data_IF_079914988578
#
_entry.id   IF_079914988578
#
_cell.length_a   1.000
_cell.length_b   1.000
_cell.length_c   1.000
_cell.angle_alpha   90.00
_cell.angle_beta   90.00
_cell.angle_gamma   90.00
#
_symmetry.space_group_name_H-M   'P 1'
#
loop_
_entity.id
_entity.type
_entity.pdbx_description
1 polymer ?
#
# COMPACT_ATOMS: atom_id res chain seq x y z
N UNK A 1 -9.85 -10.13 -16.70
CA UNK A 1 -8.35 -9.25 -16.55
C UNK A 1 -8.26 -8.36 -15.12
N UNK A 2 -7.33 -8.14 -14.51
CA UNK A 2 -7.56 -7.09 -13.25
C UNK A 2 -6.37 -6.13 -14.01
N UNK A 3 -7.12 -4.85 -14.37
CA UNK A 3 -6.34 -3.72 -15.45
C UNK A 3 -5.26 -3.35 -14.08
N UNK A 4 -4.02 -2.91 -14.67
CA UNK A 4 -2.85 -2.40 -13.88
C UNK A 4 -3.18 -0.74 -14.30
N UNK A 5 -2.69 0.27 -13.53
CA UNK A 5 -2.03 1.46 -14.29
C UNK A 5 -1.53 1.36 -15.71
N UNK A 6 -2.28 2.31 -16.60
CA UNK A 6 -1.55 2.38 -17.37
C UNK A 6 -0.23 2.41 -17.44
N UNK A 7 0.65 1.51 -18.50
CA UNK A 7 2.61 1.87 -18.44
C UNK A 7 3.24 1.12 -19.15
N UNK A 8 4.12 1.27 -19.22
CA UNK A 8 5.30 0.37 -19.96
C UNK A 8 5.95 -0.32 -18.70
N UNK A 9 5.64 -1.76 -18.99
CA UNK A 9 6.21 -2.69 -18.13
C UNK A 9 7.76 -3.42 -18.60
N UNK A 10 8.30 -2.87 -19.67
CA UNK A 10 9.23 -3.49 -20.78
C UNK A 10 10.26 -2.22 -20.03
N UNK A 11 11.83 -2.51 -20.70
CA UNK A 11 12.56 -1.79 -19.77
C UNK A 11 12.05 -0.22 -21.29
N UNK A 12 12.81 0.92 -20.15
CA UNK A 12 12.38 2.56 -20.66
C UNK A 12 13.47 3.02 -21.75
N UNK A 13 14.56 1.83 -22.19
CA UNK A 13 15.71 2.42 -22.73
C UNK A 13 15.34 3.22 -24.53
N UNK A 14 14.27 3.13 -24.69
CA UNK A 14 14.07 4.05 -26.02
C UNK A 14 12.98 5.47 -25.58
N UNK A 15 14.02 6.55 -25.42
CA UNK A 15 12.99 7.73 -25.06
C UNK A 15 11.93 7.81 -26.63
N UNK A 16 11.94 7.36 -27.40
CA UNK A 16 10.72 7.58 -28.10
C UNK A 16 9.54 7.30 -27.70
N UNK A 17 9.43 5.63 -27.24
CA UNK A 17 8.50 5.14 -26.29
C UNK A 17 7.48 5.75 -25.30
N UNK A 18 8.75 6.29 -24.72
CA UNK A 18 8.65 7.20 -23.58
C UNK A 18 7.72 8.21 -23.72
N UNK A 19 8.58 9.18 -24.54
CA UNK A 19 7.28 10.07 -25.40
C UNK A 19 5.87 9.70 -26.13
N UNK A 20 6.08 8.73 -27.04
CA UNK A 20 4.93 8.56 -27.44
C UNK A 20 3.77 7.92 -26.20
N UNK A 21 4.18 7.91 -25.10
CA UNK A 21 3.45 7.08 -24.03
C UNK A 21 2.92 8.57 -23.21
N UNK A 22 3.67 9.53 -22.83
CA UNK A 22 3.51 10.48 -22.86
C UNK A 22 2.40 11.50 -23.42
N UNK A 23 2.85 11.52 -24.35
CA UNK A 23 1.81 11.96 -25.60
C UNK A 23 0.36 11.55 -25.48
N UNK A 24 0.28 10.17 -25.20
CA UNK A 24 -0.99 9.53 -25.30
C UNK A 24 -1.83 9.27 -24.24
N UNK A 25 -0.92 9.66 -22.90
CA UNK A 25 -1.47 9.11 -21.52
C UNK A 25 -1.91 10.73 -20.37
N UNK A 26 -0.70 11.38 -20.91
CA UNK A 26 -0.59 13.28 -20.72
C UNK A 26 0.15 12.49 -19.21
N UNK A 27 0.91 13.67 -19.10
CA UNK A 27 1.32 14.14 -17.24
C UNK A 27 0.56 14.40 -16.45
N UNK A 28 1.01 14.13 -15.34
CA UNK A 28 2.72 13.57 -14.91
C UNK A 28 2.83 11.98 -15.22
N UNK A 29 3.59 11.79 -15.40
CA UNK A 29 4.16 10.41 -15.33
C UNK A 29 5.05 9.82 -14.25
N UNK A 30 5.07 8.62 -13.70
CA UNK A 30 5.86 8.17 -12.35
C UNK A 30 6.63 7.08 -12.88
N UNK A 31 7.50 7.50 -12.73
CA UNK A 31 9.05 6.46 -13.17
C UNK A 31 9.38 5.80 -11.48
N UNK A 32 8.87 4.40 -11.79
CA UNK A 32 9.60 3.51 -10.62
C UNK A 32 10.26 2.21 -10.85
N UNK A 33 11.60 2.35 -9.69
CA UNK A 33 12.19 1.49 -10.00
C UNK A 33 11.53 0.00 -9.93
N UNK A 34 12.06 -0.88 -10.47
CA UNK A 34 11.67 -2.99 -10.61
C UNK A 34 11.96 -3.43 -8.82
N UNK A 35 12.91 -3.03 -8.72
CA UNK A 35 13.49 -3.39 -7.10
C UNK A 35 12.77 -2.32 -6.03
N UNK A 36 12.40 -1.14 -6.08
CA UNK A 36 11.74 -0.38 -4.90
C UNK A 36 10.74 -0.59 -4.80
N UNK A 37 10.44 -0.14 -3.30
CA UNK A 37 9.22 -0.21 -2.24
C UNK A 37 9.08 0.53 -1.21
N UNK A 38 7.69 0.43 -0.93
CA UNK A 38 7.29 1.38 0.48
C UNK A 38 7.57 3.03 0.10
N UNK A 39 7.59 3.17 -1.16
CA UNK A 39 7.59 4.39 -1.92
C UNK A 39 8.89 5.09 -2.46
N UNK A 40 9.97 4.29 -2.03
CA UNK A 40 11.25 4.71 -2.48
C UNK A 40 11.58 4.21 -4.17
N UNK A 41 12.55 4.95 -4.56
CA UNK A 41 12.91 4.82 -5.74
C UNK A 41 11.63 5.24 -7.01
N UNK A 42 10.31 6.17 -6.22
CA UNK A 42 9.62 7.25 -7.22
C UNK A 42 10.02 8.65 -7.81
N UNK A 43 10.18 8.49 -9.12
CA UNK A 43 10.22 9.88 -9.41
C UNK A 43 9.01 9.95 -10.18
N UNK A 44 8.32 11.10 -9.98
CA UNK A 44 7.16 12.21 -10.83
C UNK A 44 8.12 13.00 -11.75
N UNK A 45 7.54 13.07 -12.97
CA UNK A 45 7.97 14.21 -13.61
C UNK A 45 6.55 14.55 -14.78
N UNK A 46 6.57 16.00 -15.14
CA UNK A 46 5.38 16.96 -15.27
C UNK A 46 5.28 17.46 -16.94
N UNK A 47 6.17 16.87 -17.31
CA UNK A 47 6.71 17.58 -19.14
C UNK A 47 7.91 16.56 -19.83
N UNK A 48 7.73 17.18 -21.19
CA UNK A 48 8.78 16.45 -21.95
C UNK A 48 10.56 16.69 -21.40
N UNK A 49 10.58 18.04 -20.85
CA UNK A 49 11.65 18.64 -20.25
C UNK A 49 12.39 17.76 -19.02
N UNK A 50 11.24 17.15 -18.10
CA UNK A 50 11.77 16.47 -16.86
C UNK A 50 12.05 15.19 -17.40
N UNK A 51 11.39 14.34 -18.19
CA UNK A 51 11.24 12.79 -18.62
C UNK A 51 12.69 13.04 -19.35
N UNK A 52 12.84 13.96 -20.31
CA UNK A 52 14.19 14.21 -21.06
C UNK A 52 15.46 14.13 -19.67
N UNK A 53 15.37 15.16 -18.85
CA UNK A 53 16.35 15.22 -18.05
C UNK A 53 16.41 14.01 -16.85
N UNK A 54 15.22 13.34 -16.99
CA UNK A 54 15.40 11.93 -16.05
C UNK A 54 16.29 11.00 -17.22
N UNK A 55 15.89 10.99 -18.01
CA UNK A 55 16.24 9.51 -19.11
C UNK A 55 18.02 10.29 -19.21
N UNK A 56 18.29 10.94 -19.64
CA UNK A 56 19.82 11.55 -19.79
C UNK A 56 20.58 11.36 -18.34
N UNK A 57 19.96 11.48 -16.98
CA UNK A 57 20.86 10.82 -15.74
C UNK A 57 21.19 9.47 -15.25
N UNK A 58 19.92 8.77 -15.74
CA UNK A 58 19.65 7.22 -15.78
C UNK A 58 20.40 6.37 -17.02
N UNK A 59 20.59 7.05 -18.35
CA UNK A 59 21.30 6.37 -19.90
C UNK A 59 21.99 4.79 -18.87
N UNK A 60 21.59 4.24 -19.31
CA UNK A 60 22.77 2.96 -19.63
C UNK A 60 24.00 3.09 -20.25
N UNK A 61 23.91 3.60 -21.26
CA UNK A 61 25.02 4.48 -22.36
C UNK A 61 26.35 5.01 -21.51
N UNK A 62 25.82 5.47 -20.49
CA UNK A 62 26.43 6.47 -19.31
C UNK A 62 26.68 5.79 -17.93
N UNK A 63 26.61 4.64 -18.39
CA UNK A 63 26.56 3.72 -16.56
C UNK A 63 25.30 4.04 -15.87
N UNK A 64 24.27 4.71 -15.88
CA UNK A 64 23.17 4.71 -15.44
C UNK A 64 22.55 3.11 -15.42
N UNK A 65 21.08 3.32 -14.42
CA UNK A 65 20.05 2.21 -13.99
C UNK A 65 18.77 2.54 -14.82
N UNK A 66 18.72 3.05 -15.84
CA UNK A 66 17.34 3.27 -16.79
C UNK A 66 16.79 2.15 -16.76
N UNK A 67 17.39 1.00 -16.62
CA UNK A 67 16.83 -0.09 -17.13
C UNK A 67 16.29 -0.84 -15.74
N UNK A 68 16.34 -0.29 -15.01
CA UNK A 68 15.52 -0.81 -13.64
C UNK A 68 14.42 -0.07 -13.15
N UNK A 69 13.88 0.63 -14.31
CA UNK A 69 12.71 1.23 -14.08
C UNK A 69 11.58 1.45 -14.79
N UNK A 70 10.46 1.13 -14.74
CA UNK A 70 9.16 0.91 -15.60
C UNK A 70 8.66 2.57 -15.34
N UNK A 71 7.35 2.71 -16.33
CA UNK A 71 7.00 4.03 -16.55
C UNK A 71 5.37 3.73 -16.18
N UNK A 72 4.79 4.27 -15.41
CA UNK A 72 3.21 4.56 -15.18
C UNK A 72 2.68 5.65 -15.80
N UNK A 73 1.05 5.93 -15.64
CA UNK A 73 0.82 7.19 -15.58
C UNK A 73 0.49 7.25 -14.02
N UNK A 74 0.28 8.93 -13.47
CA UNK A 74 -0.02 9.04 -12.66
C UNK A 74 -1.63 9.56 -12.37
N UNK A 75 -2.19 8.72 -11.89
CA UNK A 75 -3.69 9.15 -11.28
C UNK A 75 -3.65 10.21 -10.13
N UNK A 76 -3.90 11.32 -10.72
CA UNK A 76 -4.54 12.57 -9.77
C UNK A 76 -5.87 12.03 -9.63
N UNK A 77 -6.02 12.59 -8.04
CA UNK A 77 -6.97 12.35 -7.30
C UNK A 77 -7.74 10.92 -7.16
N UNK A 78 -7.08 9.87 -7.26
CA UNK A 78 -7.35 8.70 -6.85
C UNK A 78 -7.08 8.61 -5.37
N UNK A 79 -8.05 7.59 -5.07
CA UNK A 79 -7.67 7.18 -3.77
C UNK A 79 -7.42 5.79 -3.23
N UNK A 80 -6.35 5.42 -2.55
CA UNK A 80 -5.64 4.39 -2.14
C UNK A 80 -6.33 3.46 -1.29
N UNK A 81 -7.07 2.18 -2.14
CA UNK A 81 -7.88 1.58 -1.51
C UNK A 81 -7.37 -0.02 -1.86
N UNK A 82 -7.49 -0.36 -0.58
CA UNK A 82 -6.98 -1.97 -0.27
C UNK A 82 -7.89 -3.19 0.44
N UNK A 83 -7.72 -4.04 0.11
CA UNK A 83 -8.51 -5.71 0.30
C UNK A 83 -7.32 -6.06 1.45
N UNK A 84 -8.30 -6.25 2.62
CA UNK A 84 -7.53 -7.54 3.47
C UNK A 84 -7.98 -9.03 3.12
N UNK A 85 -7.52 -9.66 2.42
CA UNK A 85 -7.58 -10.70 1.86
C UNK A 85 -7.23 -12.01 2.41
N UNK A 86 -7.94 -12.94 2.25
CA UNK A 86 -7.88 -14.12 2.90
C UNK A 86 -7.78 -15.53 2.02
N UNK A 87 -7.32 -17.02 1.90
CA UNK A 87 -7.71 -17.94 1.30
C UNK A 87 -6.30 -19.30 2.26
N UNK A 88 -7.77 -20.21 1.67
CA UNK A 88 -7.00 -21.19 2.76
C UNK A 88 -6.78 -22.31 1.59
N UNK A 89 -6.47 -23.62 1.79
CA UNK A 89 -5.69 -24.91 0.98
C UNK A 89 -7.25 -25.66 0.39
N UNK A 90 -8.22 -25.10 1.02
CA UNK A 90 -9.71 -25.77 0.70
C UNK A 90 -10.26 -24.89 -0.38
N UNK A 91 -9.71 -23.75 -0.60
CA UNK A 91 -10.08 -22.51 -1.90
C UNK A 91 -11.18 -22.00 -1.19
N UNK A 92 -11.79 -22.00 0.02
CA UNK A 92 -12.21 -20.60 0.41
C UNK A 92 -11.09 -19.29 0.15
N UNK A 93 -11.97 -18.33 -0.12
CA UNK A 93 -11.87 -16.89 -0.37
C UNK A 93 -12.64 -15.59 0.28
N UNK A 94 -11.94 -15.05 0.88
CA UNK A 94 -12.64 -14.09 1.65
C UNK A 94 -12.07 -12.54 1.54
N UNK A 95 -12.83 -11.53 1.46
CA UNK A 95 -11.83 -9.91 1.50
C UNK A 95 -12.74 -9.80 3.25
N UNK A 96 -12.33 -9.79 4.24
CA UNK A 96 -12.12 -9.12 5.57
C UNK A 96 -12.70 -8.10 5.71
N UNK A 97 -12.54 -7.13 4.98
CA UNK A 97 -12.19 -5.74 4.53
C UNK A 97 -11.85 -4.85 3.35
N UNK A 98 -12.35 -3.49 3.23
CA UNK A 98 -11.45 -2.59 2.49
C UNK A 98 -10.55 -1.53 3.68
N UNK A 99 -9.92 -1.06 2.81
CA UNK A 99 -9.28 0.22 3.54
C UNK A 99 -9.04 1.29 3.07
N UNK A 100 -9.13 2.15 3.42
CA UNK A 100 -8.72 3.60 2.66
C UNK A 100 -7.42 3.88 2.98
N UNK A 101 -6.58 4.11 2.53
CA UNK A 101 -4.49 4.57 3.04
C UNK A 101 -4.59 5.80 1.97
N UNK A 102 -5.56 6.62 2.08
CA UNK A 102 -4.62 7.67 1.22
C UNK A 102 -4.31 9.17 1.47
N UNK A 103 -4.82 8.76 3.34
CA UNK A 103 -3.86 9.65 3.62
C UNK A 103 -1.74 9.46 4.28
N UNK A 104 -1.36 9.91 3.22
CA UNK A 104 0.37 9.10 2.99
C UNK A 104 1.14 10.50 3.20
N UNK A 105 2.34 10.50 3.67
CA UNK A 105 3.65 11.50 3.41
C UNK A 105 4.25 10.83 2.71
N UNK A 106 4.65 11.27 1.73
CA UNK A 106 5.93 10.70 0.98
C UNK A 106 5.69 9.36 0.22
N UNK A 107 4.27 9.14 0.53
CA UNK A 107 4.62 7.71 -0.19
C UNK A 107 4.19 6.88 0.71
N UNK A 108 4.60 6.97 2.57
CA UNK A 108 4.24 6.35 3.37
C UNK A 108 2.52 6.45 4.08
N UNK A 109 2.21 5.30 4.45
CA UNK A 109 0.75 5.50 5.06
C UNK A 109 0.74 6.36 6.44
N UNK A 110 -0.16 7.05 6.91
CA UNK A 110 -0.14 7.65 8.15
C UNK A 110 -1.37 7.81 9.18
N UNK A 111 -2.21 7.47 8.40
CA UNK A 111 -3.56 7.12 8.58
C UNK A 111 -4.60 6.21 8.28
N UNK A 112 -5.07 5.22 8.33
CA UNK A 112 -6.20 3.86 7.33
C UNK A 112 -7.29 4.04 8.14
N UNK A 113 -8.26 3.83 7.67
CA UNK A 113 -9.85 3.81 7.95
C UNK A 113 -10.17 2.22 6.97
N UNK A 114 -11.12 1.59 8.20
CA UNK A 114 -11.70 0.74 7.56
C UNK A 114 -13.36 0.88 7.92
N UNK A 115 -14.03 -0.02 7.45
CA UNK A 115 -13.96 0.08 5.80
C UNK A 115 -13.95 0.96 5.10
N UNK A 116 -13.25 1.08 4.06
CA UNK A 116 -12.98 2.31 2.90
C UNK A 116 -14.37 3.35 2.61
N UNK A 117 -14.31 4.18 2.98
CA UNK A 117 -15.71 4.73 2.94
C UNK A 117 -16.03 5.34 1.79
N UNK A 118 -16.94 5.57 1.44
CA UNK A 118 -17.94 6.17 0.23
C UNK A 118 -17.44 5.44 -1.16
N UNK A 119 -17.40 4.37 -1.49
CA UNK A 119 -17.19 2.93 -1.98
C UNK A 119 -19.17 2.75 -2.90
N UNK A 120 -18.86 2.73 -4.10
CA UNK A 120 -19.91 1.94 -4.52
C UNK A 120 -20.00 0.65 -4.63
N UNK A 121 -21.10 -0.02 -4.57
CA UNK A 121 -21.04 -1.57 -4.63
C UNK A 121 -20.79 -2.10 -5.91
N UNK A 122 -20.27 -1.17 -6.79
CA UNK A 122 -19.86 -1.09 -8.41
C UNK A 122 -18.31 -1.30 -8.29
N UNK A 123 -17.40 -0.72 -7.50
CA UNK A 123 -16.63 -0.70 -7.06
C UNK A 123 -16.04 -1.52 -6.11
N UNK A 124 -16.70 -2.21 -4.67
CA UNK A 124 -17.20 -2.85 -4.28
C UNK A 124 -16.70 -4.41 -4.74
N UNK A 125 -17.53 -4.38 -5.39
CA UNK A 125 -17.71 -5.76 -6.46
C UNK A 125 -16.33 -5.71 -7.29
N UNK A 126 -15.97 -5.04 -7.62
CA UNK A 126 -14.82 -5.19 -8.84
C UNK A 126 -13.81 -5.55 -8.13
N UNK A 127 -13.35 -4.59 -6.08
CA UNK A 127 -12.36 -5.06 -5.76
C UNK A 127 -12.13 -6.41 -5.10
N UNK A 128 -13.10 -7.12 -5.07
CA UNK A 128 -13.39 -8.00 -4.75
C UNK A 128 -13.23 -9.04 -5.66
N UNK A 129 -13.57 -9.18 -6.98
CA UNK A 129 -13.09 -9.92 -7.72
C UNK A 129 -12.21 -9.64 -8.06
N UNK A 130 -11.56 -8.46 -8.33
CA UNK A 130 -10.02 -8.66 -8.97
C UNK A 130 -8.91 -9.62 -8.21
N UNK A 131 -8.99 -9.11 -6.61
CA UNK A 131 -8.45 -9.78 -5.60
C UNK A 131 -8.76 -11.57 -5.68
N UNK A 132 -9.77 -11.75 -5.79
CA UNK A 132 -9.81 -13.07 -5.92
C UNK A 132 -9.03 -13.66 -6.93
N UNK A 133 -9.22 -12.93 -8.16
CA UNK A 133 -8.58 -13.11 -9.35
C UNK A 133 -6.94 -13.23 -9.56
N UNK A 134 -6.65 -12.34 -8.74
CA UNK A 134 -5.05 -12.23 -8.21
C UNK A 134 -5.02 -13.65 -7.75
N UNK A 135 -4.94 -13.65 -6.42
CA UNK A 135 -4.77 -15.07 -5.38
C UNK A 135 -4.92 -16.50 -6.15
N UNK A 136 -6.43 -16.47 -7.45
CA UNK A 136 -6.41 -17.42 -8.01
C UNK A 136 -5.09 -18.01 -8.80
N UNK A 137 -4.65 -16.74 -9.70
CA UNK A 137 -3.61 -16.75 -9.93
C UNK A 137 -2.61 -17.22 -10.38
N UNK A 138 -2.42 -17.36 -8.75
CA UNK A 138 -0.86 -17.45 -8.18
C UNK A 138 -1.02 -18.93 -7.37
N UNK A 139 -2.11 -19.45 -7.20
CA UNK A 139 -2.76 -20.34 -6.37
C UNK A 139 -2.16 -19.76 -4.46
N UNK A 140 -2.49 -18.71 -4.61
CA UNK A 140 -1.56 -18.40 -3.15
C UNK A 140 -3.00 -18.99 -1.94
N UNK A 141 -1.90 -19.13 -1.06
CA UNK A 141 -3.05 -19.47 0.29
C UNK A 141 -1.87 -18.81 1.75
N UNK A 142 -3.32 -17.71 2.09
CA UNK A 142 -2.75 -17.16 3.75
C UNK A 142 -3.40 -15.97 3.47
N UNK A 143 -2.96 -15.10 4.15
CA UNK A 143 -3.59 -13.62 4.28
C UNK A 143 -2.56 -12.64 3.72
N UNK A 144 -2.88 -11.89 2.81
CA UNK A 144 -2.88 -10.87 1.93
C UNK A 144 -3.41 -9.77 1.96
N UNK A 145 -3.10 -8.40 0.96
CA UNK A 145 -3.40 -7.26 0.78
C UNK A 145 -3.32 -6.97 -0.75
N UNK A 146 -4.51 -6.82 -1.61
CA UNK A 146 -4.38 -6.33 -2.53
C UNK A 146 -4.32 -4.63 -3.02
N UNK A 147 -3.42 -3.91 -3.64
CA UNK A 147 -3.55 -2.56 -3.82
C UNK A 147 -3.99 -1.93 -5.01
N UNK A 148 -4.79 -0.93 -4.71
CA UNK A 148 -5.82 -0.58 -6.39
C UNK A 148 -5.99 1.02 -5.75
N UNK A 149 -5.88 1.69 -6.47
CA UNK A 149 -5.85 3.14 -7.20
C UNK A 149 -7.26 2.97 -7.72
N UNK A 150 -8.55 3.65 -6.75
CA UNK A 150 -10.01 4.20 -7.06
C UNK A 150 -9.93 5.58 -7.46
N UNK A 151 -10.74 5.88 -8.99
CA UNK A 151 -10.80 7.29 -9.32
C UNK A 151 -11.55 7.51 -8.90
N UNK A 152 -11.85 8.81 -8.70
CA UNK A 152 -13.67 9.52 -8.73
C UNK A 152 -14.79 9.20 -9.61
N UNK A 153 -13.96 8.90 -11.18
CA UNK A 153 -15.30 8.19 -11.72
C UNK A 153 -15.42 6.56 -11.46
N UNK A 154 -14.85 6.19 -10.19
CA UNK A 154 -15.35 4.52 -9.61
C UNK A 154 -14.07 3.65 -10.69
N UNK A 155 -13.00 4.20 -11.32
CA UNK A 155 -12.15 2.98 -12.19
C UNK A 155 -11.27 2.27 -11.30
N UNK A 156 -11.30 1.28 -11.22
CA UNK A 156 -10.24 0.50 -10.24
C UNK A 156 -9.07 -0.13 -10.90
N UNK A 157 -7.99 0.35 -10.31
CA UNK A 157 -6.46 0.00 -11.30
C UNK A 157 -5.53 -0.84 -9.82
N UNK A 158 -5.44 -1.72 -10.71
CA UNK A 158 -4.17 -2.63 -9.61
C UNK A 158 -2.55 -1.69 -9.43
N UNK A 159 -2.56 -2.06 -8.18
CA UNK A 159 -1.12 -1.54 -7.93
C UNK A 159 -0.42 -2.66 -7.75
N UNK A 160 -0.34 -3.30 -6.00
CA UNK A 160 0.63 -4.44 -6.18
C UNK A 160 -0.12 -5.50 -5.14
N UNK A 161 0.50 -6.28 -4.77
CA UNK A 161 0.25 -7.37 -3.51
C UNK A 161 1.01 -7.61 -2.65
N UNK A 162 0.63 -7.34 -1.73
CA UNK A 162 1.59 -7.65 -0.62
C UNK A 162 1.47 -8.95 0.48
N UNK A 163 1.67 -10.03 -0.07
CA UNK A 163 1.35 -11.99 0.51
C UNK A 163 1.99 -11.74 1.73
N UNK A 164 1.49 -11.00 2.52
CA UNK A 164 1.75 -11.09 4.15
C UNK A 164 1.02 -9.85 4.87
N UNK A 165 0.86 -10.07 5.97
CA UNK A 165 0.07 -8.97 7.16
C UNK A 165 0.59 -7.93 6.73
N UNK A 166 0.11 -6.87 7.12
CA UNK A 166 1.01 -5.52 7.23
C UNK A 166 0.07 -4.85 8.69
N UNK A 167 0.98 -3.97 8.52
CA UNK A 167 0.69 -2.96 9.87
C UNK A 167 -0.89 -2.21 10.17
N UNK A 168 -1.35 -2.05 9.14
CA UNK A 168 -2.95 -1.73 8.77
C UNK A 168 -4.12 -3.06 9.59
N UNK A 169 -3.33 -4.19 9.64
CA UNK A 169 -4.35 -5.16 9.74
C UNK A 169 -5.77 -5.06 10.81
N UNK A 170 -5.20 -4.16 12.19
CA UNK A 170 -5.50 -4.19 12.83
C UNK A 170 -7.00 -3.26 12.69
N UNK A 171 -7.31 -2.09 12.12
CA UNK A 171 -8.32 -1.46 11.66
C UNK A 171 -9.78 -2.34 11.42
N UNK A 172 -8.80 -3.68 10.51
CA UNK A 172 -9.95 -4.62 9.62
C UNK A 172 -10.43 -5.87 10.60
N UNK A 173 -9.75 -5.72 12.03
CA UNK A 173 -9.52 -6.84 12.88
C UNK A 173 -10.81 -6.23 14.03
N UNK A 174 -10.86 -4.71 14.03
CA UNK A 174 -11.92 -4.06 14.13
C UNK A 174 -12.88 -3.85 14.15
N UNK A 175 -13.23 -4.13 12.21
CA UNK A 175 -14.67 -3.76 12.20
C UNK A 175 -15.17 -5.13 11.66
N UNK A 176 -14.28 -6.22 11.07
CA UNK A 176 -14.55 -7.45 10.87
C UNK A 176 -15.01 -9.02 12.14
N UNK A 177 -14.28 -8.30 13.24
CA UNK A 177 -14.17 -8.94 14.72
C UNK A 177 -13.70 -9.97 15.08
N UNK A 178 -12.60 -10.42 13.80
CA UNK A 178 -11.79 -11.70 13.91
C UNK A 178 -10.16 -10.87 14.49
N UNK A 179 -9.32 -11.95 15.09
CA UNK A 179 -7.92 -11.58 14.92
C UNK A 179 -7.44 -12.55 13.69
N UNK A 180 -7.00 -11.40 13.13
CA UNK A 180 -6.56 -11.82 11.67
C UNK A 180 -5.06 -13.10 11.74
N UNK A 181 -3.97 -12.34 12.75
CA UNK A 181 -2.79 -13.61 13.17
C UNK A 181 -3.36 -14.50 13.31
N UNK A 182 -4.52 -14.79 13.98
CA UNK A 182 -4.84 -16.44 14.47
C UNK A 182 -5.61 -16.98 13.08
N UNK A 183 -6.15 -16.14 12.04
CA UNK A 183 -6.37 -16.63 10.92
C UNK A 183 -5.39 -17.39 10.21
N UNK A 184 -4.21 -16.75 9.80
CA UNK A 184 -3.33 -17.10 9.54
C UNK A 184 -2.50 -18.12 10.06
N UNK A 185 -1.87 -18.06 11.66
CA UNK A 185 -2.06 -19.19 11.88
C UNK A 185 -2.74 -20.65 11.85
N UNK A 186 -4.29 -20.44 11.70
CA UNK A 186 -5.08 -21.37 11.35
C UNK A 186 -5.11 -21.85 9.53
N UNK A 187 -5.03 -20.92 8.70
CA UNK A 187 -4.79 -21.59 7.25
C UNK A 187 -3.14 -22.06 7.23
N UNK A 188 -2.27 -21.72 7.92
CA UNK A 188 -0.67 -22.29 7.73
C UNK A 188 -0.95 -23.65 8.32
N UNK A 189 -1.44 -23.81 9.23
CA UNK A 189 -2.21 -25.37 10.01
C UNK A 189 -2.88 -26.06 9.08
N UNK A 190 -3.44 -25.60 8.05
CA UNK A 190 -4.34 -26.46 6.98
C UNK A 190 -5.67 -26.25 7.44
N UNK A 191 -6.23 -25.32 8.33
CA UNK A 191 -7.47 -24.96 8.97
C UNK A 191 -8.02 -23.84 7.79
N UNK A 192 -9.40 -24.21 7.79
CA UNK A 192 -10.50 -23.63 6.96
C UNK A 192 -10.12 -21.75 7.77
N UNK A 193 -10.22 -20.74 6.52
CA UNK A 193 -10.67 -19.40 6.99
C UNK A 193 -11.74 -19.48 7.32
N UNK A 194 -11.90 -17.73 8.16
CA UNK A 194 -13.71 -17.67 8.63
C UNK A 194 -13.85 -16.63 7.28
N UNK A 195 -15.26 -17.36 6.37
CA UNK A 195 -15.91 -16.89 5.53
C UNK A 195 -17.46 -15.71 6.40
N UNK A 196 -17.45 -16.07 7.38
CA UNK A 196 -19.15 -15.43 7.80
C UNK A 196 -18.01 -14.21 8.96
N UNK A 197 -18.30 -13.16 8.17
CA UNK A 197 -17.64 -11.93 9.13
C UNK A 197 -18.36 -10.50 9.08
N UNK A 198 -19.30 -10.22 9.37
CA UNK A 198 -20.52 -8.97 8.96
C UNK A 198 -19.39 -7.94 9.43
N UNK A 199 -19.49 -6.90 8.83
CA UNK A 199 -18.72 -5.89 9.00
C UNK A 199 -19.48 -4.83 10.09
N UNK A 200 -18.76 -4.22 11.32
CA UNK A 200 -19.47 -3.30 12.22
C UNK A 200 -18.88 -2.32 12.45
N UNK A 201 -19.56 -1.31 12.52
CA UNK A 201 -19.18 0.50 12.75
C UNK A 201 -17.55 0.42 11.52
N UNK A 202 -17.13 1.65 12.53
CA UNK A 202 -15.30 2.25 11.43
C UNK A 202 -14.30 2.23 12.90
N UNK A 203 -13.23 2.00 12.18
CA UNK A 203 -12.17 2.18 12.63
C UNK A 203 -10.94 2.76 11.84
N UNK A 204 -10.05 3.19 12.46
CA UNK A 204 -9.31 4.04 12.32
C UNK A 204 -7.59 4.01 13.13
N UNK A 205 -6.51 4.00 12.46
CA UNK A 205 -5.30 4.10 12.47
C UNK A 205 -4.60 4.96 12.54
N UNK A 206 -3.89 5.47 13.58
CA UNK A 206 -2.95 6.73 13.37
C UNK A 206 -1.65 5.94 14.10
N UNK A 207 -0.87 6.58 12.67
CA UNK A 207 0.88 5.73 12.96
C UNK A 207 1.75 7.11 13.77
N UNK A 208 2.13 6.64 15.25
CA UNK A 208 2.77 7.26 16.02
C UNK A 208 4.22 7.09 15.34
N UNK A 209 4.78 8.34 15.18
CA UNK A 209 6.40 8.17 14.54
C UNK A 209 6.86 8.88 15.60
N UNK A 210 8.86 8.22 15.50
CA UNK A 210 9.31 9.16 16.08
C UNK A 210 10.41 10.38 15.14
N UNK A 211 9.74 11.31 14.93
CA UNK A 211 10.60 12.14 13.90
C UNK A 211 10.95 13.53 14.56
N UNK A 212 11.38 14.66 14.02
CA UNK A 212 11.82 15.98 14.36
C UNK A 212 11.27 16.84 13.47
N UNK A 213 10.39 17.68 13.80
CA UNK A 213 9.24 18.50 12.79
C UNK A 213 10.54 19.31 12.37
N UNK A 214 11.54 19.95 12.93
CA UNK A 214 12.10 20.81 13.23
C UNK A 214 13.44 20.72 11.43
N UNK A 215 13.95 19.12 11.15
CA UNK A 215 14.38 18.61 9.98
C UNK A 215 13.60 18.15 9.11
N UNK A 216 12.36 18.63 9.09
CA UNK A 216 11.71 18.39 7.88
C UNK A 216 11.52 16.57 8.24
N UNK A 217 10.87 16.19 9.34
CA UNK A 217 10.63 14.69 9.68
C UNK A 217 11.00 13.68 9.10
N UNK A 218 12.86 14.07 9.55
CA UNK A 218 13.80 13.10 9.82
C UNK A 218 13.51 12.13 10.71
N UNK A 219 14.21 10.68 10.90
CA UNK A 219 13.88 9.91 12.08
C UNK A 219 14.69 10.66 13.26
N UNK A 220 14.19 10.45 14.09
CA UNK A 220 14.87 11.20 15.26
C UNK A 220 15.32 9.89 16.52
N UNK A 221 16.20 10.31 17.40
CA UNK A 221 16.86 8.67 18.66
C UNK A 221 16.56 9.83 19.62
N UNK A 222 16.55 8.93 20.79
CA UNK A 222 15.87 9.44 22.42
C UNK A 222 15.55 8.56 22.81
N UNK A 223 15.67 8.97 24.42
CA UNK A 223 15.25 7.95 25.82
C UNK A 223 14.02 8.31 25.36
N UNK A 224 12.53 7.60 25.69
CA UNK A 224 11.11 7.97 26.30
C UNK A 224 11.20 8.14 27.58
N UNK A 225 11.20 9.12 27.97
CA UNK A 225 10.91 9.52 29.34
C UNK A 225 9.88 9.61 29.90
N UNK A 226 9.02 9.97 29.33
CA UNK A 226 7.31 9.69 29.76
C UNK A 226 6.83 9.20 28.31
N UNK A 227 5.97 7.97 28.61
CA UNK A 227 4.75 7.93 27.78
C UNK A 227 3.64 7.16 28.21
N UNK A 228 2.37 8.11 27.91
CA UNK A 228 1.27 7.80 28.38
C UNK A 228 0.26 7.12 27.11
N UNK A 229 -0.08 6.18 26.42
CA UNK A 229 -0.80 5.80 25.34
C UNK A 229 -2.09 6.14 25.79
N UNK A 230 -3.36 6.49 24.82
CA UNK A 230 -4.53 6.69 25.69
C UNK A 230 -5.50 5.12 25.66
N UNK A 231 -6.32 5.49 26.49
CA UNK A 231 -7.18 4.09 26.93
C UNK A 231 -8.64 4.30 27.00
N UNK A 232 -9.42 3.31 26.47
CA UNK A 232 -10.89 3.69 26.94
C UNK A 232 -11.43 2.91 25.97
N UNK A 233 -12.72 2.91 26.00
CA UNK A 233 -13.61 2.04 25.06
C UNK A 233 -13.60 2.77 23.81
N UNK A 234 -12.92 1.60 22.61
CA UNK A 234 -13.24 2.02 21.30
C UNK A 234 -11.91 2.42 21.12
N UNK A 235 -10.62 2.66 22.10
CA UNK A 235 -8.86 2.57 21.86
C UNK A 235 -8.50 0.93 21.90
N UNK A 236 -8.07 0.81 20.82
CA UNK A 236 -6.53 -0.17 20.85
C UNK A 236 -5.10 0.95 20.67
N UNK A 237 -4.34 0.41 21.38
CA UNK A 237 -2.84 0.40 21.00
C UNK A 237 -1.94 -0.80 20.60
N UNK A 238 -1.57 -0.65 19.59
CA UNK A 238 -0.48 -1.50 19.07
C UNK A 238 0.88 -1.31 19.16
N UNK A 239 1.91 -1.36 20.12
CA UNK A 239 3.13 -0.28 20.39
C UNK A 239 3.85 -1.76 20.34
N UNK A 240 5.47 -1.05 20.07
CA UNK A 240 6.52 -1.50 20.00
C UNK A 240 7.65 -1.43 21.32
N UNK A 241 7.31 -0.21 21.70
CA UNK A 241 7.91 0.49 23.25
C UNK A 241 7.34 0.63 24.08
N UNK A 242 8.17 1.07 25.12
CA UNK A 242 7.83 1.11 26.76
C UNK A 242 8.16 2.42 27.02
N UNK A 243 8.06 3.10 28.42
CA UNK A 243 8.53 4.13 28.80
C UNK A 243 10.29 3.75 29.58
N UNK A 244 10.86 5.10 28.71
CA UNK A 244 12.51 4.25 29.36
C UNK A 244 13.20 3.34 28.48
N UNK A 245 12.45 3.29 27.07
CA UNK A 245 13.39 2.87 25.65
C UNK A 245 13.92 3.67 24.81
N UNK A 246 15.02 3.32 24.12
CA UNK A 246 15.55 4.00 23.32
C UNK A 246 15.68 3.96 22.17
N UNK A 247 15.00 4.73 21.74
CA UNK A 247 14.62 4.93 19.92
C UNK A 247 15.94 5.03 18.89
N UNK A 248 15.72 4.16 17.91
CA UNK A 248 16.98 4.23 17.30
C UNK A 248 16.78 4.53 15.81
N UNK A 249 17.49 5.47 15.38
CA UNK A 249 17.49 6.08 13.62
C UNK A 249 17.57 4.90 12.83
N UNK A 250 18.52 3.64 13.33
CA UNK A 250 18.67 2.97 12.62
C UNK A 250 17.47 1.85 11.54
N UNK A 251 16.26 1.95 12.45
CA UNK A 251 15.10 1.42 12.29
C UNK A 251 13.83 2.25 11.51
N UNK A 252 13.33 1.82 11.27
CA UNK A 252 11.90 2.51 10.78
C UNK A 252 11.38 3.51 12.02
N UNK A 253 10.90 4.75 12.16
CA UNK A 253 10.51 5.53 13.28
C UNK A 253 9.59 5.13 13.97
N UNK A 254 8.35 4.36 13.02
CA UNK A 254 7.18 3.75 14.05
C UNK A 254 7.71 3.11 15.39
N UNK A 255 6.73 4.10 16.31
CA UNK A 255 6.43 3.31 17.70
C UNK A 255 4.99 2.60 18.32
N UNK A 256 4.30 2.91 17.31
CA UNK A 256 2.98 2.44 17.35
C UNK A 256 1.87 2.81 16.66
#
# INVERSE_FOLDING_TARGET
>A
KVPPVPGISQSISDMRLLLDFAHTHGYPLMLKRTDGGGGRGITLVHNDDELRGFYMNHDALQGGDLDEYFVERFIDKGRHVETQCGRDSHGNFTVYSTRDCSVQRRNQKLVEEAPAPFLSDGVLEQLETYSRRLFDAVDYVGLGTCEFMVTEQGKVYFLEVNPRLQVEHTVSEEVCGLDLVREQLTIANGGELTVDHPLRGHSFELRLTCEDPAKNLAPSSGTLTKLAWPSGPGIRVDSGVVEGDTVSPKFDSMMG
#
